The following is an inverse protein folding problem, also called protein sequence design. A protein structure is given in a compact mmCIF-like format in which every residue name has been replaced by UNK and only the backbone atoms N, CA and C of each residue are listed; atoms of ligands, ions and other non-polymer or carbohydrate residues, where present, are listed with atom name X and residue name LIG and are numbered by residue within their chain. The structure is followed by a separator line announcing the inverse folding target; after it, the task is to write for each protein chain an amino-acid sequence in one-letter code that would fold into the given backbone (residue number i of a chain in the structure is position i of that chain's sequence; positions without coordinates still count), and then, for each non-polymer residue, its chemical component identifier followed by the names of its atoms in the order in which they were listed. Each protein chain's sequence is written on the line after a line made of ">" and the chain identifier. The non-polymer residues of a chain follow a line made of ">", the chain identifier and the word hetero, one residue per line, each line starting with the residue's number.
data_IF_289725730675
#
_entry.id   IF_289725730675
#
_cell.length_a   1.000
_cell.length_b   1.000
_cell.length_c   1.000
_cell.angle_alpha   90.00
_cell.angle_beta   90.00
_cell.angle_gamma   90.00
#
_symmetry.space_group_name_H-M   'P 1'
#
loop_
_entity.id
_entity.type
_entity.pdbx_description
1 polymer ?
#
# COMPACT_ATOMS: atom_id res chain seq x y z
N UNK A 1 30.28 -4.75 4.23
CA UNK A 1 30.44 -3.43 3.99
C UNK A 1 28.65 -3.01 4.31
N UNK A 2 28.43 -2.93 5.46
CA UNK A 2 26.61 -2.36 5.90
C UNK A 2 26.88 -1.18 5.45
N UNK A 3 25.89 -0.39 4.37
CA UNK A 3 25.74 1.33 4.10
C UNK A 3 25.87 1.77 3.19
N UNK A 4 26.35 1.03 1.87
CA UNK A 4 26.88 1.76 0.83
C UNK A 4 25.26 1.94 0.08
N UNK A 5 24.69 3.36 -0.34
CA UNK A 5 24.10 4.00 -0.78
C UNK A 5 24.07 3.83 -2.21
N UNK A 6 23.45 3.70 -3.17
CA UNK A 6 23.90 3.54 -4.19
C UNK A 6 23.96 5.12 -5.20
N UNK A 7 24.61 5.61 -5.84
CA UNK A 7 25.26 6.84 -6.23
C UNK A 7 23.27 7.40 -7.05
N UNK A 8 22.83 8.25 -5.97
CA UNK A 8 21.87 9.17 -5.94
C UNK A 8 21.57 9.89 -4.20
N UNK A 9 22.20 10.51 -3.84
CA UNK A 9 22.42 10.80 -2.86
C UNK A 9 20.25 11.67 -3.06
N UNK A 10 19.76 10.84 -2.01
CA UNK A 10 17.80 11.59 -1.90
C UNK A 10 17.99 12.18 -0.52
N UNK A 11 19.27 12.57 -0.14
CA UNK A 11 19.33 13.48 1.44
C UNK A 11 19.22 12.48 2.38
N UNK A 12 20.10 13.01 3.46
CA UNK A 12 19.59 12.70 5.47
C UNK A 12 18.27 11.83 5.39
N UNK A 13 18.25 10.78 5.55
CA UNK A 13 16.97 10.28 6.05
C UNK A 13 17.11 10.80 7.63
N UNK A 14 15.79 11.19 8.16
CA UNK A 14 15.47 12.07 9.40
C UNK A 14 15.64 10.86 10.22
N UNK A 15 16.11 10.61 11.77
CA UNK A 15 16.28 10.05 12.51
C UNK A 15 14.61 9.98 13.15
N UNK A 16 14.09 11.24 12.85
CA UNK A 16 12.78 11.40 13.47
C UNK A 16 11.67 11.94 12.53
N UNK A 17 10.33 11.55 12.71
CA UNK A 17 9.40 12.20 12.05
C UNK A 17 8.20 12.73 13.22
N UNK A 18 7.97 13.58 12.60
CA UNK A 18 6.63 13.84 13.51
C UNK A 18 5.43 13.95 12.87
N UNK A 19 4.19 13.38 13.07
CA UNK A 19 3.39 13.10 12.29
C UNK A 19 1.90 14.15 12.73
N UNK A 20 1.22 15.16 12.01
CA UNK A 20 -0.10 15.31 12.43
C UNK A 20 -0.93 15.80 11.37
N UNK A 21 -2.35 15.72 12.36
CA UNK A 21 -3.41 15.86 11.49
C UNK A 21 -3.16 16.17 10.25
N UNK A 22 -3.95 15.36 9.24
CA UNK A 22 -3.96 16.00 7.95
C UNK A 22 -5.36 17.32 7.89
N UNK A 23 -5.35 17.61 6.70
CA UNK A 23 -6.38 18.89 6.20
C UNK A 23 -7.67 18.02 5.79
N UNK A 24 -7.47 16.96 5.05
CA UNK A 24 -7.96 16.10 4.31
C UNK A 24 -7.79 15.04 5.00
N UNK A 25 -8.81 13.94 5.09
CA UNK A 25 -8.42 12.64 5.50
C UNK A 25 -8.01 11.89 4.75
N UNK A 26 -6.82 10.93 4.55
CA UNK A 26 -6.66 10.06 3.34
C UNK A 26 -6.06 8.85 3.58
N UNK A 27 -6.87 8.47 5.12
CA UNK A 27 -6.73 6.98 5.76
C UNK A 27 -7.81 5.69 4.11
N UNK A 28 -7.42 4.41 4.68
CA UNK A 28 -8.27 3.57 3.76
C UNK A 28 -8.85 2.42 4.93
N UNK A 29 -9.45 2.04 4.65
CA UNK A 29 -10.52 1.06 5.51
C UNK A 29 -10.35 -0.29 4.53
N UNK A 30 -10.57 -0.93 4.84
CA UNK A 30 -11.02 -2.56 4.40
C UNK A 30 -12.37 -2.27 4.38
N UNK A 31 -12.52 -3.40 2.95
CA UNK A 31 -13.84 -3.13 2.19
C UNK A 31 -13.91 -4.49 1.65
N UNK A 32 -13.90 -4.93 0.64
CA UNK A 32 -14.22 -6.52 -0.05
C UNK A 32 -12.91 -7.16 0.10
N UNK A 33 -13.03 -8.52 0.36
CA UNK A 33 -11.64 -9.38 0.04
C UNK A 33 -12.26 -10.43 -0.98
N UNK A 34 -11.92 -11.16 -2.41
CA UNK A 34 -12.07 -12.36 -2.80
C UNK A 34 -10.93 -12.81 -2.98
N UNK A 35 -11.26 -14.44 -3.84
CA UNK A 35 -9.71 -15.41 -3.72
C UNK A 35 -10.11 -14.89 -5.57
N UNK A 36 -8.75 -14.97 -6.36
CA UNK A 36 -8.71 -14.55 -7.53
C UNK A 36 -7.75 -15.97 -7.91
N UNK A 37 -7.91 -16.76 -9.01
CA UNK A 37 -7.34 -17.97 -9.75
C UNK A 37 -6.30 -17.45 -10.52
N UNK A 38 -6.51 -16.19 -10.88
CA UNK A 38 -5.58 -15.63 -11.97
C UNK A 38 -4.76 -14.31 -11.40
N UNK A 39 -3.73 -13.72 -10.65
CA UNK A 39 -3.44 -13.08 -9.84
C UNK A 39 -2.77 -12.05 -10.88
N UNK A 40 -1.97 -12.35 -12.06
CA UNK A 40 -1.55 -11.69 -12.74
C UNK A 40 -2.25 -10.53 -14.20
N UNK A 41 -3.44 -10.67 -13.92
CA UNK A 41 -4.56 -10.04 -14.39
C UNK A 41 -5.86 -9.43 -13.61
N UNK A 42 -5.53 -9.22 -12.38
CA UNK A 42 -6.56 -9.11 -11.70
C UNK A 42 -7.00 -7.51 -11.81
N UNK A 43 -8.03 -7.30 -12.02
CA UNK A 43 -9.00 -5.62 -11.90
C UNK A 43 -8.49 -4.52 -10.61
N UNK A 44 -8.08 -5.43 -9.69
CA UNK A 44 -7.49 -5.04 -7.86
C UNK A 44 -6.40 -4.71 -8.50
N UNK A 45 -5.51 -5.19 -8.95
CA UNK A 45 -3.89 -5.12 -9.17
C UNK A 45 -3.89 -3.58 -10.49
N UNK A 46 -4.94 -3.64 -11.43
CA UNK A 46 -4.83 -2.56 -12.61
C UNK A 46 -5.42 -0.99 -12.16
N UNK A 47 -5.62 -1.11 -10.81
CA UNK A 47 -6.58 -0.47 -10.55
C UNK A 47 -5.78 0.71 -9.40
N UNK A 48 -4.75 1.44 -10.39
CA UNK A 48 -4.54 2.76 -9.47
C UNK A 48 -5.00 3.26 -8.59
N UNK A 49 -6.26 3.62 -8.67
CA UNK A 49 -6.83 4.67 -7.85
C UNK A 49 -7.31 3.70 -6.63
N UNK A 50 -7.46 2.23 -6.22
CA UNK A 50 -7.97 1.33 -5.58
C UNK A 50 -6.50 1.30 -4.74
N UNK A 51 -6.70 1.23 -3.30
CA UNK A 51 -6.16 0.65 -2.69
C UNK A 51 -6.17 -0.76 -2.39
N UNK A 52 -5.09 -1.50 -2.54
CA UNK A 52 -5.49 -3.37 -2.31
C UNK A 52 -4.35 -4.31 -1.73
N UNK A 53 -4.36 -4.99 -1.11
CA UNK A 53 -3.16 -6.02 -1.01
C UNK A 53 -3.47 -7.13 -1.20
N UNK A 54 -2.38 -7.94 -1.90
CA UNK A 54 -2.58 -8.93 -2.51
C UNK A 54 -1.94 -10.14 -1.70
N UNK A 55 -2.17 -10.77 -0.98
CA UNK A 55 -1.79 -12.36 -0.73
C UNK A 55 -1.71 -13.65 -1.37
N UNK A 56 -0.79 -13.48 -1.45
CA UNK A 56 -0.80 -14.94 -2.71
C UNK A 56 -0.55 -16.41 -1.46
N UNK A 57 -0.90 -17.01 -2.32
CA UNK A 57 -1.49 -18.34 -1.36
C UNK A 57 -0.65 -19.23 -2.92
N UNK A 58 -0.85 -19.38 -3.63
CA UNK A 58 0.09 -20.39 -4.99
C UNK A 58 0.19 -19.51 -5.96
N UNK A 59 1.21 -19.75 -6.96
CA UNK A 59 1.37 -19.55 -8.20
C UNK A 59 -0.01 -18.96 -9.13
N UNK A 60 -1.13 -19.89 -8.41
CA UNK A 60 -2.23 -19.86 -9.62
C UNK A 60 -3.26 -18.77 -8.62
N UNK A 61 -3.07 -18.59 -6.86
CA UNK A 61 -4.39 -18.16 -6.43
C UNK A 61 -3.07 -17.22 -5.40
N UNK A 62 -4.37 -15.68 -5.24
CA UNK A 62 -4.61 -15.23 -4.36
C UNK A 62 -5.72 -14.64 -3.68
N UNK A 63 -5.60 -14.11 -2.76
CA UNK A 63 -6.80 -13.10 -1.92
C UNK A 63 -6.03 -11.93 -2.34
N UNK A 64 -7.11 -11.43 -2.58
CA UNK A 64 -7.27 -9.61 -2.81
C UNK A 64 -8.37 -9.13 -1.67
N UNK A 65 -7.75 -8.22 -0.95
CA UNK A 65 -8.71 -7.23 -0.16
C UNK A 65 -8.34 -6.12 -0.48
N UNK A 66 -9.65 -5.33 -1.10
CA UNK A 66 -9.28 -3.82 -1.60
C UNK A 66 -9.89 -2.81 0.00
N UNK A 67 -8.85 -1.97 -0.28
CA UNK A 67 -9.24 -0.87 1.06
C UNK A 67 -10.38 0.10 -0.15
N UNK A 68 -11.04 1.07 1.20
CA UNK A 68 -11.85 2.44 0.83
C UNK A 68 -11.37 3.29 1.76
N UNK A 69 -11.74 4.47 0.79
CA UNK A 69 -11.21 5.46 1.81
C UNK A 69 -11.94 5.52 3.10
N UNK A 70 -10.68 6.28 4.07
CA UNK A 70 -11.57 6.50 5.58
C UNK A 70 -11.44 7.70 6.10
N UNK A 71 -13.28 8.80 5.92
CA UNK A 71 -12.57 9.82 6.66
C UNK A 71 -12.32 9.91 8.27
N UNK A 72 -12.37 9.11 8.57
CA UNK A 72 -11.88 8.91 10.06
C UNK A 72 -10.58 8.64 10.24
N UNK A 73 -9.41 8.30 9.66
CA UNK A 73 -7.88 8.52 9.71
C UNK A 73 -7.34 9.10 8.75
N UNK A 74 -5.97 8.84 8.75
CA UNK A 74 -4.90 9.22 8.01
C UNK A 74 -3.70 8.59 8.39
N UNK A 75 -2.74 8.70 7.08
CA UNK A 75 -1.91 7.33 6.72
C UNK A 75 -0.95 8.26 6.17
N UNK A 76 0.25 7.57 6.41
CA UNK A 76 1.77 8.16 6.36
C UNK A 76 2.41 6.89 5.74
N UNK A 77 3.55 7.28 4.97
CA UNK A 77 4.49 6.27 4.24
C UNK A 77 5.31 6.46 3.96
#
# INVERSE_FOLDING_TARGET
>A
YNGFLPPGDRGRRRSKFVLYKRPAPNGVKRSKHYVVKTPHNSQAVLNAKQHSISYTLSRTQAVIVEYTEDDATDMFQ
#
